data_IF_642646564215
#
_entry.id   IF_642646564215
#
_cell.length_a   1.000
_cell.length_b   1.000
_cell.length_c   1.000
_cell.angle_alpha   90.00
_cell.angle_beta   90.00
_cell.angle_gamma   90.00
#
_symmetry.space_group_name_H-M   'P 1'
#
loop_
_entity.id
_entity.type
_entity.pdbx_description
1 polymer ?
#
# COMPACT_ATOMS: atom_id res chain seq x y z
N UNK A 1 -7.54 4.71 -10.07
CA UNK A 1 -6.47 4.03 -10.40
C UNK A 1 -4.78 4.22 -10.08
N UNK A 2 -3.89 3.93 -9.08
CA UNK A 2 -2.80 4.41 -8.70
C UNK A 2 -1.95 4.21 -10.27
N UNK A 3 -0.77 5.32 -10.74
CA UNK A 3 0.05 4.84 -11.56
C UNK A 3 1.17 4.53 -10.49
N UNK A 4 2.33 3.78 -11.38
CA UNK A 4 3.83 3.94 -10.94
C UNK A 4 4.19 5.39 -10.67
N UNK A 5 5.04 5.47 -9.10
CA UNK A 5 5.10 6.55 -9.02
C UNK A 5 4.50 7.64 -8.55
N UNK A 6 3.03 7.61 -9.06
CA UNK A 6 1.72 8.49 -8.27
C UNK A 6 1.90 8.37 -6.56
N UNK A 7 1.45 9.62 -6.34
CA UNK A 7 1.25 9.58 -4.76
C UNK A 7 -0.33 10.27 -4.76
N UNK A 8 -1.08 9.27 -3.77
CA UNK A 8 -2.40 10.17 -3.97
C UNK A 8 -2.01 10.19 -2.03
N UNK A 9 -2.53 11.51 -1.81
CA UNK A 9 -2.93 11.89 -0.05
C UNK A 9 -4.65 11.45 -0.24
N UNK A 10 -4.91 10.75 0.95
CA UNK A 10 -5.85 10.89 1.54
C UNK A 10 -6.59 11.21 2.84
N UNK A 11 -7.41 12.41 2.65
CA UNK A 11 -7.79 12.75 4.01
C UNK A 11 -8.37 11.28 4.97
N UNK A 12 -7.80 11.18 6.47
CA UNK A 12 -8.45 10.27 7.13
C UNK A 12 -8.66 10.94 9.02
N UNK A 13 -9.57 10.41 9.60
CA UNK A 13 -9.99 10.65 10.38
C UNK A 13 -8.66 10.18 11.25
N UNK A 14 -8.73 10.45 12.80
CA UNK A 14 -7.82 10.08 13.62
C UNK A 14 -8.40 8.82 14.09
N UNK A 15 -7.43 8.02 14.13
CA UNK A 15 -7.82 6.25 14.89
C UNK A 15 -7.08 5.46 14.00
N UNK A 16 -7.75 4.07 14.41
CA UNK A 16 -6.98 2.97 13.63
C UNK A 16 -7.83 2.88 12.10
N UNK A 17 -6.88 2.83 10.74
CA UNK A 17 -7.47 2.28 9.48
C UNK A 17 -6.68 0.79 9.34
N UNK A 18 -7.70 0.56 8.13
CA UNK A 18 -6.66 -0.90 7.34
C UNK A 18 -6.81 0.28 6.34
N UNK A 19 -5.51 -0.58 5.05
CA UNK A 19 -5.02 -0.38 4.01
C UNK A 19 -5.22 -1.33 3.33
N UNK A 20 -6.07 -1.68 2.18
CA UNK A 20 -5.41 -2.81 1.19
C UNK A 20 -5.34 -2.99 -0.15
N UNK A 21 -4.30 -2.84 -0.62
CA UNK A 21 -4.13 -3.01 -2.22
C UNK A 21 -4.50 -3.94 -3.16
N UNK A 22 -4.98 -3.51 -3.97
CA UNK A 22 -5.54 -4.73 -5.07
C UNK A 22 -4.84 -4.52 -6.27
N UNK A 23 -4.96 -5.38 -7.35
CA UNK A 23 -4.43 -5.14 -8.79
C UNK A 23 -5.72 -6.13 -9.28
N UNK A 24 -6.27 -6.08 -10.00
CA UNK A 24 -7.85 -6.79 -10.87
C UNK A 24 -7.62 -8.16 -10.24
N UNK A 25 -6.54 -8.81 -10.66
CA UNK A 25 -6.60 -10.59 -9.98
C UNK A 25 -6.34 -11.04 -8.73
N UNK A 26 -5.76 -9.85 -8.21
CA UNK A 26 -4.79 -10.11 -7.00
C UNK A 26 -4.71 -9.21 -6.21
N UNK A 27 -5.05 -9.74 -4.62
CA UNK A 27 -5.27 -8.66 -3.39
C UNK A 27 -4.19 -9.44 -2.24
N UNK A 28 -3.66 -7.94 -1.63
CA UNK A 28 -2.98 -8.15 -0.32
C UNK A 28 -4.04 -8.36 0.94
N UNK A 29 -3.69 -8.92 1.83
CA UNK A 29 -3.89 -8.72 3.25
C UNK A 29 -4.04 -7.36 3.16
N UNK A 30 -4.93 -6.67 4.33
CA UNK A 30 -4.96 -5.40 4.89
C UNK A 30 -3.84 -5.06 5.93
N UNK A 31 -3.26 -3.91 5.89
CA UNK A 31 -2.31 -3.44 6.32
C UNK A 31 -3.22 -2.85 7.55
N UNK A 32 -2.93 -2.47 8.98
CA UNK A 32 -3.51 -1.89 9.92
C UNK A 32 -2.52 -1.07 10.18
N UNK A 33 -3.20 0.13 10.65
CA UNK A 33 -1.94 1.41 11.03
C UNK A 33 -2.95 2.35 11.33
N UNK A 34 -2.27 3.21 12.51
CA UNK A 34 -3.00 4.29 13.47
C UNK A 34 -2.36 5.67 13.30
N UNK A 35 -3.01 6.72 12.92
CA UNK A 35 -2.90 7.80 12.74
C UNK A 35 -3.48 9.17 14.22
N UNK A 36 -2.65 9.49 14.46
CA UNK A 36 -2.84 10.10 15.38
C UNK A 36 -3.61 11.85 14.78
N UNK A 37 -4.13 12.64 15.22
CA UNK A 37 -4.80 14.09 15.30
C UNK A 37 -3.31 14.96 14.94
N UNK A 38 -3.09 15.26 13.33
CA UNK A 38 -2.41 15.76 12.79
C UNK A 38 -1.18 14.83 12.07
N UNK A 39 -1.06 13.85 12.33
CA UNK A 39 -0.35 13.03 12.01
C UNK A 39 -0.58 12.35 10.28
N UNK A 40 0.78 12.44 9.54
CA UNK A 40 0.46 11.74 8.42
C UNK A 40 1.30 10.48 8.26
N UNK A 41 0.48 9.21 7.62
CA UNK A 41 1.11 8.03 7.32
C UNK A 41 1.34 7.85 5.97
N UNK A 42 2.74 7.71 5.91
CA UNK A 42 3.14 7.55 4.62
C UNK A 42 3.42 5.67 4.25
N UNK A 43 2.52 5.74 3.08
CA UNK A 43 2.40 4.29 2.97
C UNK A 43 3.07 3.95 1.61
N UNK A 44 3.66 3.20 1.23
CA UNK A 44 4.20 2.84 -0.06
C UNK A 44 3.32 1.03 -0.86
N UNK A 45 2.97 1.65 -2.00
CA UNK A 45 2.62 0.66 -3.04
C UNK A 45 3.83 -0.02 -3.98
N UNK A 46 4.41 -1.04 -4.22
CA UNK A 46 5.38 -1.09 -5.17
C UNK A 46 4.58 -2.56 -5.90
N UNK A 47 4.63 -2.40 -7.36
CA UNK A 47 4.95 -4.23 -7.56
C UNK A 47 6.21 -5.07 -6.85
N UNK A 48 5.83 -6.44 -6.50
CA UNK A 48 6.53 -6.81 -5.84
C UNK A 48 7.75 -7.91 -6.60
N UNK A 49 7.23 -7.35 -8.11
CA UNK A 49 7.85 -8.39 -9.01
C UNK A 49 8.81 -7.82 -10.10
N UNK A 50 10.11 -8.18 -9.80
CA UNK A 50 11.10 -7.82 -10.40
C UNK A 50 10.78 -8.02 -12.39
N UNK A 51 11.15 -6.95 -13.41
CA UNK A 51 10.50 -7.07 -14.53
C UNK A 51 11.44 -8.65 -15.38
N UNK A 52 12.14 -9.58 -14.42
CA UNK A 52 12.59 -10.65 -14.82
C UNK A 52 11.69 -11.71 -14.56
N UNK A 53 10.95 -11.42 -13.49
CA UNK A 53 10.30 -12.28 -12.46
C UNK A 53 8.42 -12.71 -13.29
N UNK A 54 8.24 -12.97 -14.20
CA UNK A 54 6.98 -13.13 -14.89
C UNK A 54 6.27 -13.90 -14.32
N UNK A 55 7.11 -15.04 -14.25
CA UNK A 55 6.58 -16.12 -12.69
C UNK A 55 5.59 -16.02 -11.60
N UNK A 56 6.17 -14.48 -11.17
CA UNK A 56 5.66 -14.11 -10.28
C UNK A 56 3.83 -13.92 -9.97
N UNK A 57 3.72 -13.60 -11.25
CA UNK A 57 2.57 -13.36 -11.65
C UNK A 57 1.27 -14.61 -12.23
N UNK A 58 2.15 -15.35 -11.60
CA UNK A 58 1.40 -16.64 -11.83
C UNK A 58 0.66 -16.87 -10.51
N UNK A 59 1.64 -16.50 -9.36
CA UNK A 59 1.32 -16.90 -7.74
C UNK A 59 0.51 -15.83 -7.49
N UNK A 60 -0.63 -16.41 -7.23
CA UNK A 60 -1.96 -15.18 -6.46
C UNK A 60 -1.60 -14.66 -5.63
N UNK A 61 -0.90 -14.80 -5.05
CA UNK A 61 -0.77 -14.12 -3.45
C UNK A 61 0.32 -12.68 -3.01
N UNK A 62 0.76 -12.96 -4.41
CA UNK A 62 2.28 -11.77 -3.54
C UNK A 62 3.00 -10.76 -5.25
N UNK A 63 1.99 -10.34 -5.79
CA UNK A 63 2.12 -9.26 -6.77
C UNK A 63 2.65 -8.03 -6.15
N UNK A 64 1.74 -7.51 -5.79
CA UNK A 64 2.03 -5.93 -4.93
C UNK A 64 2.92 -5.78 -3.60
N UNK A 65 3.41 -5.12 -3.28
CA UNK A 65 3.77 -4.84 -1.69
C UNK A 65 3.53 -3.41 -1.34
N UNK A 66 3.19 -3.60 -0.05
CA UNK A 66 2.51 -2.77 0.83
C UNK A 66 3.12 -2.37 2.09
N UNK A 67 4.05 -1.13 2.22
CA UNK A 67 4.37 -1.13 3.40
C UNK A 67 4.32 0.15 3.95
N UNK A 68 4.38 0.25 5.15
CA UNK A 68 4.06 1.41 5.98
C UNK A 68 5.63 2.02 6.42
N UNK A 69 5.60 3.24 5.55
CA UNK A 69 6.94 4.17 5.78
C UNK A 69 7.42 5.00 7.19
N UNK A 70 6.41 5.68 7.14
CA UNK A 70 6.45 6.25 8.71
C UNK A 70 4.91 7.08 9.34
N UNK A 71 4.92 6.74 10.02
CA UNK A 71 3.94 7.76 11.00
C UNK A 71 4.29 8.82 11.31
N UNK A 72 4.12 10.03 11.53
CA UNK A 72 4.56 11.02 12.16
C UNK A 72 3.65 12.45 11.70
N UNK A 73 4.03 13.45 12.64
CA UNK A 73 3.29 14.37 12.67
C UNK A 73 4.37 15.34 12.01
N UNK A 74 3.07 16.07 10.75
CA UNK A 74 3.92 17.14 9.81
C UNK A 74 4.60 18.28 10.84
#
# INVERSE_FOLDING_TARGET
>A
MIKAGERQAIDVHPGTHSLQAHIDWSGRPALAFSVLPGDTAWLEVEPAGNALQFWQAFTRTRYLRLTLQRVGTT
#
